data_IF_511029692599
#
_entry.id   IF_511029692599
#
_cell.length_a   1.000
_cell.length_b   1.000
_cell.length_c   1.000
_cell.angle_alpha   90.00
_cell.angle_beta   90.00
_cell.angle_gamma   90.00
#
_symmetry.space_group_name_H-M   'P 1'
#
loop_
_entity.id
_entity.type
_entity.pdbx_description
1 polymer ?
#
# COMPACT_ATOMS: atom_id res chain seq x y z
N UNK A 1 -31.03 15.79 1.11
CA UNK A 1 -32.14 16.36 0.17
C UNK A 1 -32.28 15.98 -0.97
N UNK A 2 -33.32 14.94 -1.11
CA UNK A 2 -34.39 15.70 -1.76
C UNK A 2 -34.48 15.92 -3.36
N UNK A 3 -34.38 15.30 -4.05
CA UNK A 3 -35.31 15.04 -5.60
C UNK A 3 -35.08 13.77 -6.28
N UNK A 4 -36.06 12.37 -5.92
CA UNK A 4 -36.09 12.02 -6.83
C UNK A 4 -37.80 11.29 -6.66
N UNK A 5 -38.59 12.52 -6.22
CA UNK A 5 -40.24 12.39 -6.09
C UNK A 5 -41.09 12.77 -6.96
N UNK A 6 -40.49 12.89 -8.50
CA UNK A 6 -41.54 13.95 -9.40
C UNK A 6 -41.18 12.85 -10.64
N UNK A 7 -41.99 11.69 -10.39
CA UNK A 7 -42.42 11.02 -11.45
C UNK A 7 -44.01 9.77 -11.73
N UNK A 8 -44.44 10.33 -10.65
CA UNK A 8 -45.89 9.34 -10.41
C UNK A 8 -46.95 10.77 -10.17
N UNK A 9 -47.04 10.61 -11.81
CA UNK A 9 -48.36 11.65 -12.34
C UNK A 9 -49.53 10.75 -12.13
N UNK A 10 -50.16 11.08 -10.79
CA UNK A 10 -51.60 10.80 -11.19
C UNK A 10 -52.34 10.57 -12.42
N UNK A 11 -52.22 9.61 -13.33
CA UNK A 11 -53.57 9.06 -13.99
C UNK A 11 -54.37 8.52 -13.29
N UNK A 12 -55.47 9.93 -13.35
CA UNK A 12 -56.59 9.11 -12.59
C UNK A 12 -57.27 7.98 -13.26
N UNK A 13 -57.69 6.57 -11.88
CA UNK A 13 -57.82 5.23 -12.30
C UNK A 13 -59.28 5.53 -13.29
N UNK A 14 -60.03 5.90 -12.77
CA UNK A 14 -61.58 5.87 -13.65
C UNK A 14 -61.52 6.31 -15.49
N UNK A 15 -60.28 6.98 -15.54
CA UNK A 15 -60.27 7.70 -16.69
C UNK A 15 -59.16 6.37 -17.66
N UNK A 16 -58.15 5.93 -17.35
CA UNK A 16 -57.69 4.82 -17.69
C UNK A 16 -58.69 3.62 -17.56
N UNK A 17 -59.44 3.30 -17.17
CA UNK A 17 -59.84 1.72 -16.89
C UNK A 17 -60.93 1.91 -17.79
N UNK A 18 -61.50 3.18 -18.20
CA UNK A 18 -63.07 3.22 -19.27
C UNK A 18 -61.96 3.41 -20.87
N UNK A 19 -61.07 4.01 -20.70
CA UNK A 19 -60.43 3.78 -22.17
C UNK A 19 -59.70 1.99 -22.23
N UNK A 20 -59.26 1.45 -21.43
CA UNK A 20 -59.00 0.28 -21.28
C UNK A 20 -60.01 -0.85 -21.53
N UNK A 21 -61.48 -0.45 -21.44
CA UNK A 21 -62.66 -1.54 -21.14
C UNK A 21 -63.20 -1.41 -22.78
N UNK A 22 -62.81 -0.17 -23.42
CA UNK A 22 -63.48 -0.51 -25.11
C UNK A 22 -62.90 -0.57 -26.11
N UNK A 23 -61.19 -0.96 -26.38
CA UNK A 23 -60.74 -1.85 -27.33
C UNK A 23 -59.27 -2.50 -26.47
N UNK A 24 -59.00 -3.43 -26.83
CA UNK A 24 -57.54 -4.41 -27.53
C UNK A 24 -57.30 -5.26 -26.07
N UNK A 25 -57.97 -6.25 -25.71
CA UNK A 25 -56.76 -7.37 -25.25
C UNK A 25 -55.62 -7.56 -25.77
N UNK A 26 -55.27 -7.31 -26.66
CA UNK A 26 -53.88 -7.10 -27.39
C UNK A 26 -52.75 -6.45 -27.14
N UNK A 27 -53.02 -5.25 -27.52
CA UNK A 27 -51.99 -4.04 -26.85
C UNK A 27 -51.94 -3.80 -25.49
N UNK A 28 -53.14 -4.71 -24.12
CA UNK A 28 -52.76 -3.94 -22.94
C UNK A 28 -52.01 -5.11 -22.64
N UNK A 29 -52.13 -6.40 -23.34
CA UNK A 29 -50.74 -7.51 -22.95
C UNK A 29 -49.62 -7.27 -23.51
N UNK A 30 -49.27 -6.71 -24.40
CA UNK A 30 -48.05 -6.42 -24.97
C UNK A 30 -48.05 -4.82 -24.80
N UNK A 31 -48.29 -4.30 -23.94
CA UNK A 31 -47.89 -3.11 -23.06
C UNK A 31 -47.86 -3.40 -21.79
N UNK A 32 -48.63 -4.00 -20.70
CA UNK A 32 -47.99 -4.68 -19.45
C UNK A 32 -46.66 -5.50 -19.71
N UNK A 33 -46.80 -6.58 -20.74
CA UNK A 33 -45.80 -7.37 -21.47
C UNK A 33 -44.23 -6.37 -21.18
N UNK A 34 -44.59 -5.89 -22.10
CA UNK A 34 -43.13 -4.68 -22.27
C UNK A 34 -42.62 -3.57 -21.22
N UNK A 35 -43.68 -3.24 -20.50
CA UNK A 35 -43.19 -2.58 -18.99
C UNK A 35 -42.48 -3.52 -18.13
N UNK A 36 -43.31 -5.13 -17.85
CA UNK A 36 -42.63 -6.24 -17.27
C UNK A 36 -41.37 -5.90 -17.48
N UNK A 37 -41.63 -6.74 -18.75
CA UNK A 37 -39.62 -6.30 -19.28
C UNK A 37 -38.61 -5.56 -19.15
N UNK A 38 -39.01 -4.36 -19.86
CA UNK A 38 -38.10 -3.34 -18.73
C UNK A 38 -37.70 -3.43 -17.65
N UNK A 39 -38.69 -3.50 -17.00
CA UNK A 39 -38.39 -3.47 -14.97
C UNK A 39 -37.13 -4.56 -14.90
N UNK A 40 -37.37 -5.70 -15.55
CA UNK A 40 -36.56 -6.78 -15.28
C UNK A 40 -35.30 -6.77 -15.45
N UNK A 41 -35.39 -6.09 -16.91
CA UNK A 41 -33.63 -5.84 -17.47
C UNK A 41 -33.14 -4.79 -16.85
N UNK A 42 -33.73 -3.48 -16.44
CA UNK A 42 -33.08 -2.28 -15.67
C UNK A 42 -32.52 -3.59 -14.07
N UNK A 43 -33.41 -4.43 -13.56
CA UNK A 43 -32.91 -5.00 -12.40
C UNK A 43 -32.31 -5.80 -12.91
N UNK A 44 -31.85 -6.86 -13.58
CA UNK A 44 -30.79 -7.11 -13.77
C UNK A 44 -29.67 -6.47 -14.45
N UNK A 45 -29.49 -5.65 -14.97
CA UNK A 45 -28.45 -4.48 -15.54
C UNK A 45 -28.01 -4.17 -14.12
N UNK A 46 -28.65 -3.49 -13.18
CA UNK A 46 -28.47 -3.00 -11.67
C UNK A 46 -27.86 -3.91 -10.87
N UNK A 47 -28.62 -4.92 -10.65
CA UNK A 47 -27.68 -6.40 -10.39
C UNK A 47 -26.33 -7.24 -10.38
N UNK A 48 -26.24 -7.13 -11.97
CA UNK A 48 -25.01 -7.78 -12.46
C UNK A 48 -24.10 -6.30 -12.38
N UNK A 49 -24.19 -5.21 -12.37
CA UNK A 49 -23.31 -3.98 -12.42
C UNK A 49 -22.74 -4.41 -10.81
N UNK A 50 -24.12 -4.17 -9.65
CA UNK A 50 -23.55 -4.72 -8.36
C UNK A 50 -22.60 -5.85 -8.01
N UNK A 51 -23.13 -7.08 -8.64
CA UNK A 51 -22.22 -8.41 -8.32
C UNK A 51 -21.03 -7.92 -9.24
N UNK A 52 -20.62 -7.14 -10.20
CA UNK A 52 -19.73 -6.83 -11.05
C UNK A 52 -18.69 -6.00 -9.99
N UNK A 53 -18.96 -5.04 -9.23
CA UNK A 53 -18.44 -4.05 -8.68
C UNK A 53 -17.92 -4.72 -7.60
N UNK A 54 -18.85 -5.69 -6.36
CA UNK A 54 -18.49 -6.62 -5.60
C UNK A 54 -17.03 -7.87 -6.10
N UNK A 55 -17.48 -7.51 -6.86
CA UNK A 55 -16.10 -8.99 -7.81
C UNK A 55 -14.91 -8.50 -7.79
N UNK A 56 -14.76 -7.42 -8.61
CA UNK A 56 -13.77 -5.94 -8.58
C UNK A 56 -13.31 -5.81 -7.44
N UNK A 57 -13.83 -5.27 -6.10
CA UNK A 57 -13.48 -5.29 -4.91
C UNK A 57 -12.96 -6.13 -4.27
N UNK A 58 -13.23 -7.56 -4.22
CA UNK A 58 -13.01 -8.77 -3.60
C UNK A 58 -11.47 -8.92 -4.28
N UNK A 59 -11.20 -8.74 -6.02
CA UNK A 59 -10.17 -8.60 -6.45
C UNK A 59 -9.19 -7.38 -6.33
N UNK A 60 -9.57 -6.34 -6.14
CA UNK A 60 -8.71 -5.32 -5.97
C UNK A 60 -8.03 -5.61 -4.71
N UNK A 61 -8.98 -6.01 -3.04
CA UNK A 61 -8.67 -6.64 -2.14
C UNK A 61 -7.66 -7.66 -1.52
N UNK A 62 -7.58 -8.52 -2.83
CA UNK A 62 -6.77 -9.52 -2.58
C UNK A 62 -5.25 -9.25 -3.39
N UNK A 63 -5.37 -8.87 -4.68
CA UNK A 63 -4.14 -7.70 -4.82
C UNK A 63 -3.53 -7.00 -4.08
N UNK A 64 -3.97 -5.90 -2.95
CA UNK A 64 -3.78 -5.30 -1.89
C UNK A 64 -3.46 -6.21 -0.91
N UNK A 65 -3.79 -7.28 -0.17
CA UNK A 65 -3.04 -8.27 0.61
C UNK A 65 -1.83 -8.76 0.10
N UNK A 66 -1.57 -9.41 -1.01
CA UNK A 66 -0.48 -9.72 -1.76
C UNK A 66 0.45 -8.65 -1.55
N UNK A 67 0.40 -7.31 -2.10
CA UNK A 67 1.25 -6.09 -2.19
C UNK A 67 1.85 -5.93 -0.97
N UNK A 68 0.79 -6.11 0.34
CA UNK A 68 1.52 -5.88 1.65
C UNK A 68 2.38 -6.42 2.30
N UNK A 69 1.70 -7.94 2.22
CA UNK A 69 2.91 -9.14 2.11
C UNK A 69 4.21 -8.84 1.27
N UNK A 70 4.24 -8.64 0.30
CA UNK A 70 5.60 -8.08 -0.66
C UNK A 70 5.99 -7.42 -0.06
N UNK A 71 5.52 -6.63 0.19
CA UNK A 71 6.10 -5.27 1.20
C UNK A 71 7.23 -5.43 2.79
N UNK A 72 5.70 -6.76 3.12
CA UNK A 72 6.46 -6.92 4.71
C UNK A 72 7.94 -7.77 4.59
N UNK A 73 8.13 -8.91 3.32
CA UNK A 73 9.14 -9.63 3.41
C UNK A 73 10.01 -8.50 3.00
N UNK A 74 9.99 -7.83 1.47
CA UNK A 74 10.91 -6.79 1.50
C UNK A 74 11.78 -5.90 2.91
N UNK A 75 10.84 -5.68 3.70
CA UNK A 75 11.31 -4.81 4.57
C UNK A 75 12.33 -5.91 5.32
N UNK A 76 11.79 -6.90 5.92
CA UNK A 76 12.65 -8.23 6.23
C UNK A 76 13.65 -8.45 5.80
N UNK A 77 13.97 -8.34 4.67
CA UNK A 77 14.57 -8.70 3.42
C UNK A 77 16.06 -7.41 3.98
N UNK A 78 15.31 -5.78 3.85
CA UNK A 78 15.93 -4.89 4.23
C UNK A 78 16.92 -4.60 5.67
N UNK A 79 15.90 -5.52 6.99
CA UNK A 79 16.69 -5.15 8.18
C UNK A 79 18.04 -6.03 8.02
N UNK A 80 17.90 -7.27 7.26
CA UNK A 80 18.44 -7.95 7.62
C UNK A 80 19.96 -7.62 6.65
N UNK A 81 19.80 -6.99 5.85
CA UNK A 81 20.83 -6.27 4.87
C UNK A 81 21.59 -4.79 5.38
N UNK A 82 20.54 -3.95 6.51
CA UNK A 82 21.38 -3.13 7.68
C UNK A 82 22.21 -3.65 8.42
N UNK A 83 21.48 -4.66 9.19
CA UNK A 83 22.46 -5.28 10.04
C UNK A 83 24.36 -5.70 10.05
N UNK A 84 23.98 -6.33 7.83
CA UNK A 84 25.21 -6.75 7.66
C UNK A 84 26.09 -5.92 7.44
N UNK A 85 25.59 -4.40 6.69
CA UNK A 85 25.84 -3.27 6.85
C UNK A 85 26.61 -2.44 7.51
N UNK A 86 25.98 -2.29 8.73
CA UNK A 86 26.73 -2.40 10.43
C UNK A 86 27.66 -2.79 10.62
N UNK A 87 28.13 -4.28 10.38
CA UNK A 87 29.26 -4.72 10.87
C UNK A 87 30.37 -4.85 10.00
N UNK A 88 29.66 -4.59 8.81
CA UNK A 88 30.66 -4.06 7.48
C UNK A 88 31.17 -2.85 7.60
N UNK A 89 31.18 -1.64 8.22
CA UNK A 89 31.31 -0.96 8.54
C UNK A 89 31.90 -0.46 9.35
N UNK A 90 31.49 -1.09 10.84
CA UNK A 90 32.50 -1.40 12.28
C UNK A 90 33.82 -2.01 11.00
N UNK A 91 34.03 -3.20 10.88
CA UNK A 91 35.16 -3.50 10.18
C UNK A 91 36.00 -2.52 9.24
N UNK A 92 35.19 -1.45 8.72
CA UNK A 92 35.89 -0.90 7.94
C UNK A 92 36.01 0.59 8.47
N UNK A 93 35.45 1.19 9.87
CA UNK A 93 36.06 1.84 10.20
C UNK A 93 37.52 1.37 11.33
N UNK A 94 37.40 0.55 12.09
CA UNK A 94 38.80 -0.23 12.71
C UNK A 94 39.51 -0.07 11.44
N UNK A 95 39.63 -0.20 10.18
CA UNK A 95 40.21 -0.58 9.31
C UNK A 95 40.94 0.78 8.72
N UNK A 96 40.69 1.91 8.31
CA UNK A 96 40.37 2.88 8.40
C UNK A 96 41.49 3.55 9.32
N UNK A 97 40.79 3.22 10.44
CA UNK A 97 41.62 3.93 12.12
C UNK A 97 42.69 3.77 11.84
N UNK A 98 43.29 2.12 11.43
CA UNK A 98 44.66 1.62 11.78
C UNK A 98 45.35 2.50 10.51
N UNK A 99 44.82 2.64 9.49
CA UNK A 99 45.38 3.47 8.10
C UNK A 99 45.36 5.13 8.23
N UNK A 100 44.99 5.54 9.22
CA UNK A 100 44.67 7.06 9.06
C UNK A 100 44.32 7.62 7.95
N UNK A 101 43.45 7.14 7.32
CA UNK A 101 42.46 6.86 5.97
C UNK A 101 41.69 6.27 5.87
N UNK A 102 40.59 6.75 5.15
CA UNK A 102 39.57 5.85 4.70
C UNK A 102 40.19 4.54 3.81
N UNK A 103 40.02 3.63 3.62
CA UNK A 103 40.68 2.29 3.19
C UNK A 103 39.60 2.10 1.72
N UNK A 104 38.65 2.34 1.29
CA UNK A 104 37.84 2.25 0.44
C UNK A 104 36.87 3.50 0.01
N UNK A 105 36.45 3.49 -1.02
CA UNK A 105 36.36 4.81 -1.91
C UNK A 105 34.07 4.42 -1.85
N UNK A 106 33.92 3.68 -1.62
CA UNK A 106 32.51 3.43 -1.32
C UNK A 106 32.50 1.68 -0.43
N UNK A 107 31.08 2.18 -0.04
CA UNK A 107 30.72 0.61 1.06
C UNK A 107 30.55 -0.37 0.25
N UNK A 108 30.57 -1.74 0.29
CA UNK A 108 30.35 -3.33 -0.26
C UNK A 108 29.78 -3.29 -0.64
N UNK A 109 28.48 -2.94 -0.08
CA UNK A 109 26.81 -3.28 0.08
C UNK A 109 26.06 -2.08 0.15
N UNK A 110 25.30 -1.89 -1.52
CA UNK A 110 24.20 -0.41 -0.87
C UNK A 110 22.73 -1.41 -0.68
N UNK A 111 21.67 -0.50 -0.23
CA UNK A 111 20.49 -1.63 0.11
C UNK A 111 20.13 -0.85 -1.30
N UNK A 112 19.67 -2.25 -1.63
CA UNK A 112 18.93 -2.14 -2.99
C UNK A 112 17.44 -1.96 -2.67
N UNK A 113 16.28 -0.71 -2.58
CA UNK A 113 15.21 -0.37 -2.29
C UNK A 113 14.01 -0.85 -3.37
N UNK A 114 14.46 -0.04 -4.70
CA UNK A 114 13.97 0.04 -5.75
C UNK A 114 12.83 -0.63 -5.93
N UNK A 115 12.66 -2.09 -5.54
CA UNK A 115 11.52 -3.16 -5.96
C UNK A 115 10.33 -3.00 -4.81
N UNK A 116 10.61 -2.42 -3.69
CA UNK A 116 10.05 -1.93 -2.50
C UNK A 116 9.52 -0.73 -2.83
N UNK A 117 10.36 -0.03 -3.05
CA UNK A 117 9.43 1.67 -3.53
C UNK A 117 8.58 1.53 -4.36
N UNK A 118 8.52 0.85 -5.70
CA UNK A 118 7.61 0.81 -6.53
C UNK A 118 6.42 0.04 -6.28
N UNK A 119 6.22 -0.91 -5.16
CA UNK A 119 5.55 -1.64 -4.46
C UNK A 119 4.43 -1.03 -3.66
N UNK A 120 5.40 0.01 -3.11
CA UNK A 120 4.78 1.19 -1.75
C UNK A 120 4.01 1.88 -3.09
N UNK A 121 4.39 2.63 -4.28
CA UNK A 121 4.11 3.17 -5.08
C UNK A 121 2.51 2.63 -5.59
N UNK A 122 2.51 1.30 -5.58
CA UNK A 122 1.56 0.49 -6.24
C UNK A 122 -0.21 0.48 -5.07
N UNK A 123 0.55 0.51 -3.84
CA UNK A 123 -0.09 0.42 -2.65
C UNK A 123 -1.26 2.00 -2.49
N UNK A 124 -0.53 3.08 -3.18
CA UNK A 124 -1.47 3.82 -3.25
C UNK A 124 -2.76 4.22 -4.16
N UNK A 125 -2.53 2.97 -5.16
CA UNK A 125 -3.66 3.30 -5.59
C UNK A 125 -4.88 1.84 -5.55
N UNK A 126 -4.83 1.90 -4.30
CA UNK A 126 -5.96 1.23 -3.90
C UNK A 126 -6.74 1.92 -2.64
N UNK A 127 -8.15 2.16 -2.63
CA UNK A 127 -9.19 2.55 -2.26
C UNK A 127 -8.90 2.65 -0.54
N UNK A 128 -8.66 1.43 -0.19
CA UNK A 128 -8.37 1.25 1.14
C UNK A 128 -7.05 1.56 2.03
N UNK A 129 -6.02 2.07 1.24
CA UNK A 129 -4.90 2.48 1.31
C UNK A 129 -4.79 2.86 3.29
N UNK A 130 -4.13 2.49 3.47
CA UNK A 130 -3.68 3.50 5.29
C UNK A 130 -2.65 3.69 4.75
N UNK A 131 -3.13 5.81 4.94
CA UNK A 131 -2.23 6.77 5.05
C UNK A 131 -1.08 7.14 6.05
N UNK A 132 -1.61 6.55 7.18
CA UNK A 132 -0.78 6.66 8.13
C UNK A 132 0.55 5.53 7.77
N UNK A 133 0.15 4.41 7.40
CA UNK A 133 1.34 3.28 6.68
C UNK A 133 1.90 3.97 5.42
N UNK A 134 1.62 4.49 4.52
CA UNK A 134 1.58 5.27 3.42
C UNK A 134 3.12 6.24 3.94
N UNK A 135 2.75 7.36 5.26
CA UNK A 135 3.79 8.19 5.52
C UNK A 135 4.47 7.47 6.14
N UNK A 136 4.85 6.21 7.18
CA UNK A 136 5.79 5.63 7.28
C UNK A 136 6.62 5.10 6.47
N UNK A 137 6.29 4.52 5.58
CA UNK A 137 6.74 3.72 4.37
C UNK A 137 7.70 4.62 3.36
N UNK A 138 6.74 5.84 2.89
CA UNK A 138 7.61 6.51 2.37
C UNK A 138 8.90 7.48 3.05
N UNK A 139 8.51 7.85 4.79
CA UNK A 139 9.92 8.04 5.59
C UNK A 139 10.82 7.15 5.41
N UNK A 140 10.79 5.64 5.41
CA UNK A 140 11.46 5.15 5.80
C UNK A 140 12.64 4.86 4.13
N UNK A 141 11.72 4.79 3.04
CA UNK A 141 12.68 4.33 1.51
C UNK A 141 13.24 5.80 1.74
N UNK A 142 12.85 6.83 2.29
CA UNK A 142 13.79 8.30 2.09
C UNK A 142 14.98 8.36 3.23
N UNK A 143 14.62 7.63 3.92
CA UNK A 143 16.12 7.37 5.60
C UNK A 143 17.23 6.49 4.51
N UNK A 144 16.32 5.25 3.69
CA UNK A 144 17.08 3.97 2.81
C UNK A 144 18.04 5.16 1.84
N UNK A 145 17.52 6.07 0.88
CA UNK A 145 17.66 6.58 0.05
C UNK A 145 19.06 7.77 0.60
N UNK A 146 18.86 8.08 1.60
CA UNK A 146 20.06 9.23 2.52
C UNK A 146 20.93 8.46 3.10
N UNK A 147 20.68 7.38 3.31
CA UNK A 147 21.89 6.23 4.30
C UNK A 147 22.44 5.90 2.75
N UNK A 148 22.34 5.60 1.28
CA UNK A 148 22.74 4.82 0.32
C UNK A 148 23.82 5.98 -0.22
N UNK A 149 23.14 7.42 0.06
CA UNK A 149 24.01 8.80 -0.40
C UNK A 149 25.41 8.56 0.59
N UNK A 150 25.09 8.55 1.85
CA UNK A 150 26.54 9.09 2.53
C UNK A 150 27.41 7.74 2.55
N UNK A 151 27.23 6.34 1.89
CA UNK A 151 27.75 5.19 1.63
C UNK A 151 28.64 5.74 0.28
N UNK A 152 29.00 6.86 -0.08
CA UNK A 152 29.80 7.67 -0.81
C UNK A 152 30.45 8.32 -0.20
N UNK A 153 31.98 7.11 0.22
CA UNK A 153 33.12 7.74 0.55
C UNK A 153 34.12 9.02 0.36
N UNK A 154 34.26 9.07 -1.36
CA UNK A 154 35.43 9.57 -1.45
C UNK A 154 35.64 11.01 -1.47
N UNK A 155 34.02 11.89 -1.25
CA UNK A 155 34.35 12.99 -0.30
C UNK A 155 34.94 13.30 0.98
N UNK A 156 33.91 12.03 1.34
CA UNK A 156 34.86 12.26 2.72
C UNK A 156 36.46 11.97 3.14
N UNK A 157 36.67 11.41 2.71
CA UNK A 157 37.81 10.77 2.42
C UNK A 157 38.91 11.92 1.71
N UNK A 158 38.87 12.60 0.71
CA UNK A 158 39.17 13.77 -0.04
C UNK A 158 39.34 14.62 1.09
N UNK A 159 38.37 14.97 2.05
CA UNK A 159 38.46 16.17 3.20
C UNK A 159 39.37 15.90 4.45
N UNK A 160 39.01 14.24 4.68
CA UNK A 160 40.00 13.82 5.79
C UNK A 160 41.23 13.63 5.62
N UNK A 161 41.83 13.59 4.26
CA UNK A 161 43.55 13.60 3.37
C UNK A 161 43.89 14.93 3.83
N UNK A 162 43.26 16.10 3.37
CA UNK A 162 43.72 17.68 3.72
C UNK A 162 43.62 17.74 5.16
N UNK A 163 43.62 17.09 5.83
CA UNK A 163 43.87 17.50 7.39
C UNK A 163 45.07 17.04 7.73
N UNK A 164 46.06 18.01 8.09
CA UNK A 164 47.35 17.99 8.34
C UNK A 164 47.94 17.22 9.27
N UNK A 165 47.34 16.65 10.38
CA UNK A 165 47.91 15.77 11.56
C UNK A 165 47.01 14.44 11.78
N UNK A 166 47.96 13.23 11.70
CA UNK A 166 46.82 11.95 12.28
C UNK A 166 45.91 12.41 13.47
N UNK A 167 46.46 13.10 14.10
CA UNK A 167 45.77 12.87 15.66
C UNK A 167 44.25 14.04 15.74
N UNK A 168 44.38 14.73 14.28
CA UNK A 168 43.02 15.27 13.87
C UNK A 168 42.10 14.36 12.86
N UNK A 169 42.72 13.23 12.10
CA UNK A 169 42.10 12.35 11.02
C UNK A 169 41.53 11.64 11.92
N UNK A 170 42.07 10.88 13.37
CA UNK A 170 41.22 9.45 13.30
C UNK A 170 39.80 10.45 14.12
N UNK A 171 39.66 11.04 15.11
CA UNK A 171 38.45 11.68 15.40
C UNK A 171 37.56 11.81 14.10
N UNK A 172 37.57 12.50 13.21
CA UNK A 172 37.66 12.70 11.48
C UNK A 172 37.00 11.51 11.24
N UNK A 173 37.46 10.59 11.03
CA UNK A 173 37.28 9.09 10.61
C UNK A 173 35.80 8.32 11.32
N UNK A 174 36.28 8.53 12.34
CA UNK A 174 35.11 8.53 13.62
C UNK A 174 33.72 8.79 13.82
N UNK A 175 33.99 10.16 13.68
CA UNK A 175 32.44 10.87 13.34
C UNK A 175 31.85 10.45 12.28
N UNK A 176 32.83 10.31 10.95
CA UNK A 176 31.95 9.97 9.99
C UNK A 176 31.07 8.66 9.93
N UNK A 177 31.68 7.85 9.94
CA UNK A 177 31.33 5.95 10.64
C UNK A 177 30.42 6.25 11.53
N UNK A 178 30.20 7.11 12.62
CA UNK A 178 29.61 6.81 13.94
C UNK A 178 28.04 7.51 13.50
N UNK A 179 28.15 8.74 12.49
CA UNK A 179 27.03 9.52 11.81
C UNK A 179 26.19 8.37 10.73
N UNK A 180 27.29 7.65 10.21
CA UNK A 180 26.49 6.56 9.09
C UNK A 180 25.76 5.64 9.98
N UNK A 181 26.63 5.20 11.43
CA UNK A 181 25.60 4.18 12.05
C UNK A 181 24.14 4.76 12.40
N UNK A 182 24.65 5.85 13.18
CA UNK A 182 23.36 6.45 13.65
C UNK A 182 22.06 5.95 12.45
N UNK A 183 22.53 6.49 11.27
CA UNK A 183 21.16 6.73 10.08
C UNK A 183 20.63 5.35 9.95
N UNK A 184 21.68 4.03 10.25
CA UNK A 184 21.34 2.65 10.12
C UNK A 184 20.50 2.36 11.06
N UNK A 185 20.66 3.08 12.01
CA UNK A 185 20.02 1.94 13.56
C UNK A 185 18.82 2.70 13.37
N UNK A 186 18.57 4.14 13.07
CA UNK A 186 17.32 4.79 13.08
C UNK A 186 16.58 4.05 12.01
N UNK A 187 17.46 3.57 11.01
CA UNK A 187 16.30 2.84 10.05
C UNK A 187 16.17 1.34 10.10
N UNK A 188 16.71 0.94 11.13
CA UNK A 188 16.43 -0.38 11.69
C UNK A 188 15.02 -0.45 12.70
N UNK A 189 15.45 0.65 13.83
CA UNK A 189 14.18 0.88 14.81
C UNK A 189 12.78 1.60 14.41
N UNK A 190 12.99 1.90 12.96
CA UNK A 190 11.46 2.14 12.24
C UNK A 190 11.09 0.86 11.54
N UNK A 191 11.68 -0.25 11.72
CA UNK A 191 11.18 -1.38 10.73
C UNK A 191 10.17 -2.23 11.92
N UNK A 192 10.20 -2.34 13.15
CA UNK A 192 9.44 -3.40 14.16
C UNK A 192 8.02 -2.20 14.27
N UNK A 193 7.95 -1.36 14.18
CA UNK A 193 6.79 -0.13 13.60
C UNK A 193 6.10 -0.37 12.37
N UNK A 194 6.78 -0.32 11.39
CA UNK A 194 6.17 -0.94 10.17
C UNK A 194 5.65 -1.73 9.76
N UNK A 195 6.68 -2.89 10.45
CA UNK A 195 6.12 -4.42 10.64
C UNK A 195 4.61 -4.65 11.23
N UNK A 196 4.88 -4.13 12.35
CA UNK A 196 2.93 -4.10 13.06
C UNK A 196 1.97 -3.46 12.83
N UNK A 197 2.30 -2.69 11.74
CA UNK A 197 1.27 -1.73 10.99
C UNK A 197 0.78 -2.74 9.96
N UNK A 198 1.81 -3.12 9.22
CA UNK A 198 1.22 -4.07 7.78
C UNK A 198 0.73 -5.13 8.54
N UNK A 199 1.15 -5.86 9.33
CA UNK A 199 0.41 -7.18 10.20
C UNK A 199 -0.93 -6.97 10.86
N UNK A 200 -1.21 -5.68 11.07
CA UNK A 200 -2.39 -5.38 11.92
C UNK A 200 -3.66 -4.89 10.93
N UNK A 201 -3.24 -4.77 9.40
CA UNK A 201 -3.77 -4.36 8.29
C UNK A 201 -4.11 -5.88 7.55
N UNK A 202 -3.10 -6.74 7.84
CA UNK A 202 -3.44 -7.92 6.92
C UNK A 202 -3.90 -8.61 8.24
N UNK A 203 -4.02 -8.72 9.47
CA UNK A 203 -4.95 -9.33 10.82
C UNK A 203 -6.18 -8.82 10.14
N UNK A 204 -6.42 -7.50 10.16
CA UNK A 204 -8.22 -6.55 9.91
C UNK A 204 -8.55 -7.28 8.85
N UNK A 205 -8.14 -7.90 7.80
CA UNK A 205 -8.67 -8.15 6.58
C UNK A 205 -9.23 -9.44 6.50
N UNK A 206 -8.24 -10.51 7.47
CA UNK A 206 -7.91 -11.72 7.10
C UNK A 206 -9.54 -12.08 8.47
N UNK A 207 -9.66 -11.22 9.67
CA UNK A 207 -10.96 -11.28 10.26
C UNK A 207 -12.20 -10.94 10.00
N UNK A 208 -12.20 -9.99 8.61
CA UNK A 208 -13.50 -9.50 8.38
C UNK A 208 -13.90 -10.22 7.06
N UNK A 209 -12.79 -11.35 6.72
CA UNK A 209 -12.97 -12.52 5.81
C UNK A 209 -13.83 -13.79 6.71
N UNK A 210 -13.52 -13.57 7.72
CA UNK A 210 -13.88 -15.03 8.75
C UNK A 210 -15.33 -14.45 9.35
N UNK A 211 -15.77 -13.33 9.39
CA UNK A 211 -16.72 -12.91 10.03
C UNK A 211 -18.25 -13.14 8.70
N UNK A 212 -17.43 -12.61 7.60
CA UNK A 212 -18.51 -12.90 6.87
C UNK A 212 -19.00 -14.15 6.03
N UNK A 213 -17.80 -15.09 6.06
CA UNK A 213 -18.33 -16.66 6.02
C UNK A 213 -18.80 -17.48 6.54
N UNK A 214 -18.84 -16.65 7.98
CA UNK A 214 -19.83 -16.75 9.26
C UNK A 214 -21.46 -16.65 9.27
N UNK A 215 -21.38 -15.34 8.54
CA UNK A 215 -22.96 -14.87 8.40
C UNK A 215 -23.18 -15.77 7.15
N UNK A 216 -22.55 -15.56 6.02
CA UNK A 216 -23.02 -16.37 5.10
C UNK A 216 -24.08 -17.96 5.28
N UNK A 217 -22.99 -18.52 6.33
CA UNK A 217 -23.53 -20.41 6.64
C UNK A 217 -24.83 -20.09 7.57
N UNK A 218 -25.47 -18.58 7.99
CA UNK A 218 -26.09 -18.83 9.16
C UNK A 218 -27.62 -18.32 8.05
N UNK A 219 -27.17 -17.82 7.05
CA UNK A 219 -28.04 -17.85 5.85
C UNK A 219 -28.36 -18.76 5.17
N UNK A 220 -28.18 -19.70 5.03
CA UNK A 220 -28.49 -21.08 4.15
C UNK A 220 -28.80 -22.10 4.86
N UNK A 221 -29.06 -21.92 6.29
CA UNK A 221 -29.57 -23.04 7.33
C UNK A 221 -31.23 -22.76 8.25
N UNK A 222 -31.76 -21.07 7.41
CA UNK A 222 -32.98 -20.65 8.05
C UNK A 222 -34.09 -20.16 7.08
#
# INVERSE_FOLDING_TARGET
MRYFSILLLLVSTKSVTTFFARNEGEIVGSVIGTFGAAIVAILTIFLTTKMSAKRQRAKDKTRYEGQLTFVLWGITDIEHKLHLLERELESLEESSLREHRIIISEAPSKINYSVIEKNIQLLIEYDNFNNNLNGLLLAFISSLRNLNINLNFNAPNEIIQNISSGAERDPSIENYFSSISEYIKRAIDAIPTILQMIEKELKDYTKKNKKIREKGKKNEIG
#
